data_IF_854627153947
#
_entry.id   IF_854627153947
#
_cell.length_a   1.000
_cell.length_b   1.000
_cell.length_c   1.000
_cell.angle_alpha   90.00
_cell.angle_beta   90.00
_cell.angle_gamma   90.00
#
_symmetry.space_group_name_H-M   'P 1'
#
loop_
_entity.id
_entity.type
_entity.pdbx_description
1 polymer ?
#
# COMPACT_ATOMS: atom_id res chain seq x y z
N UNK A 1 8.27 -19.76 -18.90
CA UNK A 1 8.77 -19.06 -17.40
C UNK A 1 9.58 -18.61 -17.45
N UNK A 2 9.15 -17.39 -17.09
CA UNK A 2 10.40 -16.09 -16.82
C UNK A 2 11.31 -16.50 -15.41
N UNK A 3 12.56 -15.64 -16.16
CA UNK A 3 14.01 -16.14 -15.01
C UNK A 3 13.79 -14.61 -14.08
N UNK A 4 14.44 -15.68 -12.84
CA UNK A 4 14.25 -14.35 -12.05
C UNK A 4 15.12 -13.11 -12.23
N UNK A 5 14.99 -12.11 -11.84
CA UNK A 5 15.52 -10.56 -12.14
C UNK A 5 16.21 -10.18 -11.26
N UNK A 6 17.59 -9.74 -11.37
CA UNK A 6 18.48 -9.36 -10.36
C UNK A 6 18.70 -8.03 -10.41
N UNK A 7 18.33 -7.04 -9.55
CA UNK A 7 18.35 -5.61 -9.54
C UNK A 7 19.65 -5.56 -8.62
N UNK A 8 20.06 -3.96 -8.63
CA UNK A 8 21.14 -3.11 -7.84
C UNK A 8 21.25 -3.63 -6.63
N UNK A 9 22.37 -4.23 -5.87
CA UNK A 9 21.95 -3.78 -4.71
C UNK A 9 21.43 -5.42 -4.09
N UNK A 10 21.49 -6.64 -5.13
CA UNK A 10 21.36 -8.26 -5.31
C UNK A 10 20.17 -8.30 -4.64
N UNK A 11 19.09 -7.45 -5.02
CA UNK A 11 17.82 -7.98 -5.29
C UNK A 11 17.16 -8.69 -6.00
N UNK A 12 16.56 -9.97 -5.83
CA UNK A 12 16.00 -11.19 -6.90
C UNK A 12 14.73 -10.55 -6.73
N UNK A 13 14.15 -10.46 -7.53
CA UNK A 13 12.71 -10.26 -8.08
C UNK A 13 12.35 -11.91 -9.10
N UNK A 14 11.36 -12.61 -8.38
CA UNK A 14 10.47 -13.39 -9.25
C UNK A 14 9.67 -13.30 -10.00
N UNK A 15 9.16 -13.50 -11.23
CA UNK A 15 7.69 -13.51 -11.56
C UNK A 15 7.37 -12.73 -11.40
N UNK A 16 6.77 -13.71 -9.81
CA UNK A 16 5.64 -13.00 -9.02
C UNK A 16 5.41 -11.58 -8.89
N UNK A 17 6.81 -11.37 -7.90
CA UNK A 17 6.69 -10.01 -7.59
C UNK A 17 6.83 -9.09 -8.68
N UNK A 18 6.57 -9.54 -9.98
CA UNK A 18 6.54 -7.89 -10.71
C UNK A 18 4.98 -7.52 -10.67
N UNK A 19 4.75 -6.10 -11.11
CA UNK A 19 3.76 -5.60 -11.69
C UNK A 19 2.85 -6.42 -12.43
N UNK A 20 1.35 -6.66 -12.39
CA UNK A 20 0.82 -7.50 -12.64
C UNK A 20 0.82 -7.22 -14.52
N UNK A 21 0.80 -5.80 -14.88
CA UNK A 21 1.04 -5.65 -16.18
C UNK A 21 2.57 -5.74 -16.51
N UNK A 22 3.37 -6.42 -16.26
CA UNK A 22 4.40 -6.74 -16.67
C UNK A 22 4.64 -8.33 -16.55
N UNK A 23 4.00 -9.05 -16.45
CA UNK A 23 3.54 -10.83 -16.23
C UNK A 23 3.35 -11.45 -17.01
N UNK A 24 2.17 -11.10 -18.10
CA UNK A 24 1.50 -11.36 -19.39
C UNK A 24 2.29 -10.45 -20.68
N UNK A 25 3.53 -10.79 -20.95
CA UNK A 25 4.01 -9.93 -22.26
C UNK A 25 2.94 -9.94 -23.19
N UNK A 26 1.97 -10.89 -23.45
CA UNK A 26 1.32 -10.73 -24.65
C UNK A 26 -0.11 -9.66 -24.89
N UNK A 27 -0.46 -9.20 -23.38
CA UNK A 27 -1.53 -8.52 -23.04
C UNK A 27 -1.23 -7.12 -23.47
N UNK A 28 -2.10 -6.08 -23.81
CA UNK A 28 -2.20 -4.92 -24.20
C UNK A 28 -1.80 -4.00 -22.96
N UNK A 29 -2.27 -4.46 -21.61
CA UNK A 29 -1.86 -3.91 -20.77
C UNK A 29 0.15 -3.84 -20.74
N UNK A 30 0.35 -4.83 -21.27
CA UNK A 30 1.90 -5.12 -21.06
C UNK A 30 2.34 -4.04 -22.21
N UNK A 31 1.81 -4.36 -23.00
CA UNK A 31 2.20 -3.18 -24.75
C UNK A 31 2.75 -1.52 -23.57
N UNK A 32 1.25 -1.44 -23.54
CA UNK A 32 0.57 0.12 -22.71
C UNK A 32 1.95 0.61 -21.84
N UNK A 33 1.92 -0.24 -20.59
CA UNK A 33 3.44 -0.66 -19.91
C UNK A 33 4.79 -0.04 -20.03
N UNK A 34 5.09 -0.79 -21.35
CA UNK A 34 6.43 -0.64 -21.80
C UNK A 34 6.40 0.64 -22.49
N UNK A 35 5.56 1.27 -23.76
CA UNK A 35 5.22 2.13 -24.16
C UNK A 35 5.40 3.36 -23.28
N UNK A 36 4.74 3.41 -21.77
CA UNK A 36 4.68 4.53 -20.79
C UNK A 36 6.29 3.90 -20.01
N UNK A 37 7.15 3.26 -20.15
CA UNK A 37 8.41 2.81 -19.85
C UNK A 37 9.27 3.83 -20.46
N UNK A 38 9.07 3.33 -21.73
CA UNK A 38 10.05 3.93 -23.31
C UNK A 38 9.61 5.62 -23.09
N UNK A 39 8.60 6.33 -23.06
CA UNK A 39 8.27 7.52 -22.44
C UNK A 39 8.96 8.59 -21.53
N UNK A 40 9.46 7.40 -20.49
CA UNK A 40 10.74 8.29 -19.24
C UNK A 40 12.04 8.12 -20.15
N UNK A 41 12.23 8.21 -21.16
CA UNK A 41 13.62 8.33 -21.94
C UNK A 41 13.75 8.83 -22.39
N UNK A 42 12.40 10.03 -22.42
CA UNK A 42 12.19 11.55 -23.35
C UNK A 42 12.45 12.29 -22.33
N UNK A 43 12.51 12.15 -21.18
CA UNK A 43 11.84 13.18 -20.27
C UNK A 43 13.67 13.53 -19.81
N UNK A 44 13.61 15.12 -19.37
CA UNK A 44 14.90 15.98 -19.02
C UNK A 44 15.75 15.55 -17.43
N UNK A 45 14.44 14.81 -16.86
CA UNK A 45 14.68 14.35 -15.29
C UNK A 45 13.68 13.37 -14.92
N UNK A 46 13.96 12.56 -14.02
CA UNK A 46 12.76 11.85 -13.29
C UNK A 46 13.07 12.32 -11.51
N UNK A 47 11.95 13.09 -11.01
CA UNK A 47 12.01 13.04 -9.60
C UNK A 47 11.17 11.62 -9.26
N UNK A 48 12.15 10.95 -8.08
CA UNK A 48 11.44 10.01 -7.07
C UNK A 48 10.88 10.26 -5.84
N UNK A 49 9.94 10.50 -5.14
CA UNK A 49 9.78 10.47 -3.85
C UNK A 49 10.21 9.33 -3.00
N UNK A 50 11.52 9.37 -2.70
CA UNK A 50 12.51 8.51 -2.01
C UNK A 50 13.87 9.38 -1.82
N UNK A 51 14.53 8.81 -0.72
CA UNK A 51 16.00 9.83 -0.23
C UNK A 51 17.05 8.66 -0.66
N UNK A 52 18.43 9.15 -0.44
CA UNK A 52 19.36 7.89 -1.16
C UNK A 52 19.88 7.00 -0.37
N UNK A 53 19.50 7.36 1.27
CA UNK A 53 19.88 6.29 2.72
C UNK A 53 18.73 5.36 2.63
N UNK A 54 17.59 5.45 2.02
CA UNK A 54 16.93 4.29 1.32
C UNK A 54 16.74 3.25 0.73
N UNK A 55 17.47 3.68 -0.72
CA UNK A 55 17.62 3.31 -2.06
C UNK A 55 19.16 2.86 -2.49
N UNK A 56 19.91 3.44 -1.65
CA UNK A 56 21.27 3.45 -1.95
C UNK A 56 22.05 3.27 -3.25
N UNK A 57 21.76 1.71 -3.36
CA UNK A 57 22.49 0.46 -4.49
C UNK A 57 21.57 1.28 -5.65
N UNK A 58 19.95 0.99 -5.73
CA UNK A 58 19.28 1.57 -6.87
C UNK A 58 20.05 3.21 -7.34
N UNK A 59 19.90 4.09 -6.56
CA UNK A 59 20.22 5.27 -6.98
C UNK A 59 21.81 5.34 -7.84
N UNK A 60 22.48 4.63 -6.94
CA UNK A 60 24.13 4.53 -7.39
C UNK A 60 24.31 3.83 -8.92
N UNK A 61 23.23 2.57 -9.24
CA UNK A 61 23.00 2.19 -10.21
C UNK A 61 22.93 2.88 -11.30
N UNK A 62 21.96 4.00 -11.42
CA UNK A 62 20.86 4.87 -11.84
C UNK A 62 22.07 6.02 -12.33
N UNK A 63 23.00 6.03 -11.28
CA UNK A 63 24.24 7.23 -11.80
C UNK A 63 25.14 6.55 -12.70
N UNK A 64 25.67 5.28 -12.59
CA UNK A 64 26.04 4.70 -13.91
C UNK A 64 25.65 5.18 -15.40
N UNK A 65 24.98 5.85 -15.26
CA UNK A 65 23.85 6.75 -16.67
C UNK A 65 24.07 5.86 -18.28
N UNK A 66 23.63 4.57 -17.90
CA UNK A 66 23.49 4.09 -19.25
C UNK A 66 22.75 4.92 -20.37
N UNK A 67 23.38 4.96 -21.76
CA UNK A 67 23.05 5.83 -22.63
C UNK A 67 21.61 6.03 -23.08
N UNK A 68 21.31 7.53 -22.53
CA UNK A 68 19.46 7.54 -22.69
C UNK A 68 18.63 7.28 -21.93
N UNK A 69 19.19 7.20 -20.95
CA UNK A 69 18.72 7.08 -19.33
C UNK A 69 18.82 8.81 -18.54
N UNK A 70 17.59 9.17 -18.46
CA UNK A 70 17.17 10.67 -18.20
C UNK A 70 17.91 10.73 -16.78
N UNK A 71 18.37 11.88 -15.94
CA UNK A 71 19.09 12.14 -14.96
C UNK A 71 18.25 11.88 -13.58
N UNK A 72 18.00 10.91 -12.04
CA UNK A 72 17.12 10.71 -11.46
C UNK A 72 17.18 11.14 -10.46
N UNK A 73 16.51 12.17 -9.82
CA UNK A 73 16.26 13.23 -8.62
C UNK A 73 15.31 12.41 -7.37
N UNK A 74 16.32 12.06 -6.15
CA UNK A 74 15.60 11.62 -4.82
C UNK A 74 15.21 12.93 -4.37
N UNK A 75 14.34 13.17 -3.81
CA UNK A 75 13.32 14.58 -3.63
C UNK A 75 12.44 13.87 -2.37
N UNK A 76 12.72 13.16 -1.72
CA UNK A 76 11.82 12.59 -0.51
C UNK A 76 12.40 12.96 0.83
N UNK A 77 11.72 12.72 1.36
CA UNK A 77 10.14 12.41 1.39
C UNK A 77 9.23 13.57 1.38
N UNK A 78 8.42 13.25 0.23
CA UNK A 78 7.62 14.27 0.37
C UNK A 78 6.22 13.44 1.07
N UNK A 79 5.76 14.22 1.96
CA UNK A 79 4.70 14.22 2.68
C UNK A 79 3.77 15.00 2.63
N UNK A 80 2.34 14.27 2.82
CA UNK A 80 1.35 14.89 3.33
C UNK A 80 1.39 15.88 4.41
N UNK A 81 2.15 16.83 5.04
CA UNK A 81 2.22 17.53 6.24
C UNK A 81 0.23 17.52 6.39
N UNK A 82 -0.56 17.48 7.73
CA UNK A 82 -1.97 17.31 7.74
C UNK A 82 -2.45 18.96 6.78
N UNK A 83 -4.04 18.16 5.87
CA UNK A 83 -4.44 19.89 5.97
C UNK A 83 -5.17 19.84 7.01
N UNK A 84 -5.60 20.91 7.76
CA UNK A 84 -6.35 21.78 8.60
C UNK A 84 -7.38 21.36 8.15
N UNK A 85 -8.40 20.07 8.29
CA UNK A 85 -9.33 20.52 8.48
C UNK A 85 -9.74 19.72 10.05
N UNK A 86 -9.56 21.56 10.97
CA UNK A 86 -10.24 21.32 12.06
C UNK A 86 -11.42 21.30 12.15
N UNK A 87 -11.85 19.97 11.88
CA UNK A 87 -13.02 20.21 12.67
C UNK A 87 -12.89 20.14 14.23
N UNK A 88 -12.71 21.05 14.79
CA UNK A 88 -12.94 21.83 16.44
C UNK A 88 -13.12 20.37 17.46
N UNK A 89 -12.12 19.62 17.64
CA UNK A 89 -12.06 18.43 18.57
C UNK A 89 -11.13 17.26 17.95
N UNK A 90 -10.54 17.23 16.92
CA UNK A 90 -9.75 16.02 16.05
C UNK A 90 -10.75 14.98 16.09
N UNK A 91 -10.36 13.76 14.95
CA UNK A 91 -11.05 12.62 14.81
C UNK A 91 -11.47 11.83 15.99
N UNK A 92 -12.27 10.68 16.57
CA UNK A 92 -12.07 10.23 17.23
C UNK A 92 -11.14 9.14 17.80
N UNK A 93 -11.05 8.57 16.33
CA UNK A 93 -9.35 7.69 16.34
C UNK A 93 -8.33 8.61 16.49
N UNK A 94 -7.89 9.77 16.76
CA UNK A 94 -6.69 10.04 17.53
C UNK A 94 -6.84 10.25 18.65
N UNK A 95 -8.20 10.93 19.78
CA UNK A 95 -8.55 11.24 20.54
C UNK A 95 -8.22 10.14 21.25
N UNK A 96 -8.70 8.67 20.90
CA UNK A 96 -8.56 7.41 21.29
C UNK A 96 -6.96 7.10 21.17
N UNK A 97 -6.06 7.41 20.56
CA UNK A 97 -5.06 6.83 20.01
C UNK A 97 -3.97 7.77 22.06
N UNK A 98 -4.42 9.33 21.94
CA UNK A 98 -3.97 9.73 23.11
C UNK A 98 -4.18 9.09 23.98
N UNK A 99 -5.06 7.92 24.33
CA UNK A 99 -5.05 7.90 25.55
C UNK A 99 -4.11 6.24 26.09
N UNK A 100 -3.39 6.07 24.63
CA UNK A 100 -2.75 4.50 24.68
C UNK A 100 -0.99 5.04 25.20
N UNK A 101 -0.62 3.97 25.88
CA UNK A 101 0.82 4.15 26.10
C UNK A 101 1.35 4.32 25.00
N UNK A 102 2.63 4.55 24.85
CA UNK A 102 3.58 5.25 23.78
C UNK A 102 4.29 3.96 23.14
N UNK A 103 3.97 3.63 21.87
CA UNK A 103 4.51 2.77 20.72
C UNK A 103 3.40 1.09 21.15
N UNK A 104 2.15 1.53 21.46
CA UNK A 104 1.29 -0.19 21.98
C UNK A 104 0.39 -0.26 21.35
N UNK A 105 0.13 0.80 20.30
CA UNK A 105 -1.07 0.23 19.25
C UNK A 105 -0.50 -0.28 17.91
N UNK A 106 -1.01 -1.19 17.23
CA UNK A 106 -1.07 -1.60 15.86
C UNK A 106 -2.08 -0.81 14.95
N UNK A 107 -0.96 0.04 14.16
CA UNK A 107 -2.36 0.35 12.99
C UNK A 107 -1.83 -0.40 11.59
N UNK A 108 -3.27 -0.83 11.06
CA UNK A 108 -3.43 -1.77 10.29
C UNK A 108 -4.44 -0.87 9.34
N UNK A 109 -3.98 -0.47 7.78
CA UNK A 109 -4.50 -0.15 7.04
C UNK A 109 -3.95 -0.67 5.39
N UNK A 110 -4.87 -0.73 4.75
CA UNK A 110 -4.54 -1.52 3.21
C UNK A 110 -4.69 -0.52 2.25
N UNK A 111 -4.68 0.93 2.57
CA UNK A 111 -4.79 2.40 1.76
C UNK A 111 -6.40 2.11 1.17
N UNK A 112 -6.24 2.82 -0.24
CA UNK A 112 -7.06 3.85 -0.89
C UNK A 112 -7.72 3.04 -1.93
N UNK A 113 -6.78 1.66 -2.42
CA UNK A 113 -7.49 0.95 -3.67
C UNK A 113 -6.89 -0.44 -2.98
N UNK A 114 -6.62 -1.06 -1.72
CA UNK A 114 -6.46 -2.45 -1.19
C UNK A 114 -7.98 -2.98 -0.55
N UNK A 115 -8.11 -4.45 -1.17
CA UNK A 115 -8.93 -5.46 -0.34
C UNK A 115 -8.87 -6.35 -0.21
N UNK A 116 -9.20 -7.35 1.01
CA UNK A 116 -8.91 -8.88 1.33
C UNK A 116 -10.01 -9.17 0.69
N UNK A 117 -10.56 -10.95 0.80
CA UNK A 117 -11.10 -11.58 0.23
C UNK A 117 -11.75 -11.82 1.94
N UNK A 118 -13.10 -12.12 1.92
CA UNK A 118 -13.71 -12.18 2.86
C UNK A 118 -13.46 -13.18 3.91
N UNK A 119 -12.90 -13.85 3.26
CA UNK A 119 -11.96 -15.40 3.85
C UNK A 119 -10.49 -14.57 4.68
N UNK A 120 -9.82 -13.91 4.53
CA UNK A 120 -8.71 -13.07 4.27
C UNK A 120 -8.94 -12.03 4.99
N UNK A 121 -10.38 -11.55 5.40
CA UNK A 121 -10.52 -10.55 5.94
C UNK A 121 -11.04 -10.70 7.13
N UNK A 122 -11.90 -12.20 7.58
CA UNK A 122 -12.69 -12.44 9.10
C UNK A 122 -10.86 -13.19 9.85
N UNK A 123 -10.04 -13.67 9.09
CA UNK A 123 -8.74 -14.71 9.36
C UNK A 123 -7.85 -13.32 10.09
N UNK A 124 -7.88 -11.63 9.62
CA UNK A 124 -7.16 -11.06 9.97
C UNK A 124 -7.56 -10.58 10.92
N UNK A 125 -9.02 -10.30 11.28
CA UNK A 125 -9.79 -10.22 12.32
C UNK A 125 -9.58 -11.17 13.96
N UNK A 126 -9.91 -12.25 12.95
CA UNK A 126 -9.71 -13.00 14.11
C UNK A 126 -7.62 -13.28 14.80
N UNK A 127 -6.88 -13.04 13.72
CA UNK A 127 -5.45 -12.68 13.99
C UNK A 127 -5.49 -11.34 14.77
N UNK A 128 -6.07 -10.50 14.50
CA UNK A 128 -5.96 -9.21 15.58
C UNK A 128 -6.57 -9.58 17.15
N UNK A 129 -7.67 -9.90 16.99
CA UNK A 129 -8.22 -10.43 18.55
C UNK A 129 -7.48 -11.25 18.99
N UNK A 130 -6.30 -12.73 18.61
CA UNK A 130 -5.49 -13.39 19.17
C UNK A 130 -4.44 -13.13 19.49
N UNK A 131 -3.92 -11.91 18.82
CA UNK A 131 -2.46 -11.23 19.11
C UNK A 131 -2.85 -10.70 20.76
N UNK A 132 -3.39 -10.41 21.28
CA UNK A 132 -3.91 -9.15 22.33
C UNK A 132 -3.36 -8.09 22.29
N UNK A 133 -2.87 -7.71 21.36
CA UNK A 133 -2.24 -6.47 21.05
C UNK A 133 -3.46 -5.46 20.91
N UNK A 134 -3.52 -3.96 21.66
CA UNK A 134 -3.92 -3.12 21.04
C UNK A 134 -3.67 -2.26 19.77
N UNK A 135 -5.31 -3.06 18.52
CA UNK A 135 -4.82 -2.32 17.22
C UNK A 135 -5.90 -1.08 16.79
N UNK A 136 -5.96 -0.28 16.10
CA UNK A 136 -6.57 0.39 15.23
C UNK A 136 -6.36 0.43 13.70
N UNK A 137 -7.70 -0.40 13.16
CA UNK A 137 -7.99 -0.70 12.01
C UNK A 137 -8.77 -0.23 11.19
N UNK A 138 -8.42 0.28 10.23
CA UNK A 138 -9.46 1.26 8.63
C UNK A 138 -10.04 0.14 8.12
N UNK A 139 -11.42 -0.47 8.49
CA UNK A 139 -11.92 -1.73 7.26
C UNK A 139 -12.30 -1.10 6.42
N UNK A 140 -12.47 -1.75 5.44
CA UNK A 140 -13.34 -1.56 4.05
C UNK A 140 -14.37 -2.96 4.06
N UNK A 141 -15.40 -2.56 3.22
CA UNK A 141 -16.14 -4.02 2.74
C UNK A 141 -15.36 -4.85 2.16
N UNK A 142 -15.32 -6.25 2.49
CA UNK A 142 -14.01 -7.03 1.57
C UNK A 142 -14.73 -7.34 -0.22
N UNK A 143 -13.71 -7.41 -0.58
CA UNK A 143 -14.05 -7.63 -2.39
C UNK A 143 -13.15 -8.50 -3.17
N UNK A 144 -13.39 -9.61 -3.69
CA UNK A 144 -12.96 -10.64 -4.44
C UNK A 144 -12.07 -9.84 -5.11
N UNK A 145 -11.97 -8.56 -5.76
CA UNK A 145 -10.56 -8.01 -6.54
C UNK A 145 -10.99 -6.70 -5.92
N UNK A 146 -9.36 -5.84 -6.51
CA UNK A 146 -8.68 -4.68 -6.08
C UNK A 146 -9.42 -3.53 -7.44
N UNK A 147 -10.33 -4.04 -8.30
CA UNK A 147 -10.85 -3.60 -9.53
C UNK A 147 -12.11 -3.44 -9.08
N UNK A 148 -12.74 -4.36 -8.18
CA UNK A 148 -13.88 -4.38 -7.81
C UNK A 148 -14.47 -3.00 -6.50
N UNK A 149 -13.45 -3.01 -5.87
CA UNK A 149 -12.96 -2.50 -4.94
C UNK A 149 -12.89 -1.04 -5.20
N UNK A 150 -12.24 -0.60 -6.44
CA UNK A 150 -11.68 0.51 -6.41
C UNK A 150 -13.03 1.47 -7.59
N UNK A 151 -13.62 0.56 -8.50
CA UNK A 151 -14.64 0.71 -9.42
C UNK A 151 -16.68 1.12 -8.86
N UNK A 152 -16.36 0.39 -7.17
CA UNK A 152 -17.90 0.72 -6.51
C UNK A 152 -18.00 1.54 -6.71
N UNK A 153 -19.17 1.90 -7.58
CA UNK A 153 -20.01 3.61 -6.99
C UNK A 153 -21.41 2.90 -7.57
N UNK A 154 -21.54 2.07 -7.38
CA UNK A 154 -22.75 1.46 -7.61
C UNK A 154 -24.04 -0.12 -7.02
N UNK A 155 -22.89 -0.72 -6.26
CA UNK A 155 -23.61 -1.72 -5.55
C UNK A 155 -23.96 -1.41 -3.96
N UNK A 156 -25.18 -1.57 -3.32
CA UNK A 156 -25.25 -1.97 -2.00
C UNK A 156 -24.07 -1.99 -0.90
N UNK A 157 -24.29 -0.77 -0.51
CA UNK A 157 -22.84 -0.66 0.57
C UNK A 157 -23.08 -1.75 1.59
N UNK A 158 -22.71 -2.63 1.90
CA UNK A 158 -22.81 -4.01 3.03
C UNK A 158 -22.01 -3.04 4.49
N UNK A 159 -22.50 -2.78 5.59
CA UNK A 159 -21.54 -1.98 6.34
C UNK A 159 -20.13 -2.90 6.65
N UNK A 160 -18.84 -2.55 6.68
CA UNK A 160 -17.74 -4.02 6.30
C UNK A 160 -17.72 -4.40 7.75
N UNK A 161 -18.65 -3.64 9.03
CA UNK A 161 -18.78 -4.49 10.26
C UNK A 161 -19.57 -5.99 10.07
N UNK A 162 -20.82 -5.93 9.34
CA UNK A 162 -21.15 -7.56 9.03
C UNK A 162 -20.61 -8.17 8.77
N UNK A 163 -19.00 -8.24 8.36
CA UNK A 163 -18.14 -9.40 7.71
C UNK A 163 -17.34 -9.92 9.01
N UNK A 164 -17.28 -9.15 10.21
CA UNK A 164 -16.52 -9.45 11.40
C UNK A 164 -17.24 -11.07 11.75
N UNK A 165 -16.18 -11.53 12.46
CA UNK A 165 -16.25 -12.90 13.27
C UNK A 165 -17.36 -12.34 13.93
N UNK A 166 -18.48 -13.26 14.80
CA UNK A 166 -19.45 -12.92 15.63
C UNK A 166 -18.85 -12.72 16.84
N UNK A 167 -19.28 -11.49 17.43
CA UNK A 167 -18.60 -10.89 18.65
C UNK A 167 -17.58 -10.46 18.75
N UNK A 168 -16.43 -9.96 17.69
CA UNK A 168 -15.73 -9.62 17.91
C UNK A 168 -15.57 -8.44 18.30
N UNK A 169 -16.42 -7.67 18.19
CA UNK A 169 -16.84 -6.49 18.57
C UNK A 169 -16.09 -6.15 19.85
N UNK A 170 -17.09 -6.95 20.92
CA UNK A 170 -17.67 -7.03 21.92
C UNK A 170 -15.90 -7.50 22.87
N UNK A 171 -15.33 -8.57 22.37
CA UNK A 171 -13.83 -9.14 22.73
C UNK A 171 -13.20 -8.01 22.36
N UNK A 172 -13.05 -7.17 21.58
CA UNK A 172 -11.67 -6.29 21.15
C UNK A 172 -12.58 -5.26 21.97
N UNK A 173 -13.57 -5.11 22.20
CA UNK A 173 -13.42 -3.81 23.29
C UNK A 173 -12.55 -3.06 24.21
N UNK A 174 -11.82 -2.45 23.98
CA UNK A 174 -10.92 -2.07 25.06
C UNK A 174 -11.31 -2.07 26.55
N UNK A 175 -11.17 -2.44 27.44
CA UNK A 175 -11.35 -2.35 28.89
C UNK A 175 -11.36 -0.43 28.83
N UNK A 176 -12.29 0.27 28.98
CA UNK A 176 -12.33 1.78 29.97
C UNK A 176 -11.96 2.41 31.04
#
# INVERSE_FOLDING_TARGET
>A
MVDPITLPGSIVLSPEDLPDSLKERNSEVHKWAIDWCNKFLEADGVMVNSFLELEFEAFKDLERRLPGVPPVYPVGPLIRTGTVAESDGGSKCVKWLNDQPPKSVLFVSFGSGGTLSVEQFQELALGLEMCGHRFLWVVRTPQESAADAYLNTQSIVKDPLDFLPEGFLERTKGED
#
